data_IF_232476217343
#
_entry.id   IF_232476217343
#
_cell.length_a   1.000
_cell.length_b   1.000
_cell.length_c   1.000
_cell.angle_alpha   90.00
_cell.angle_beta   90.00
_cell.angle_gamma   90.00
#
_symmetry.space_group_name_H-M   'P 1'
#
loop_
_entity.id
_entity.type
_entity.pdbx_description
1 polymer ?
#
# COMPACT_ATOMS: atom_id res chain seq x y z
N UNK A 1 8.83 -20.90 -74.40
CA UNK A 1 6.83 -20.14 -74.54
C UNK A 1 7.10 -19.72 -73.60
N UNK A 2 7.12 -17.89 -73.68
CA UNK A 2 6.30 -16.66 -74.36
C UNK A 2 5.21 -16.08 -73.05
N UNK A 3 5.18 -15.35 -72.40
CA UNK A 3 5.41 -14.05 -72.21
C UNK A 3 4.99 -13.34 -71.70
N UNK A 4 6.12 -11.99 -71.29
CA UNK A 4 5.79 -10.92 -70.49
C UNK A 4 4.28 -10.23 -70.48
N UNK A 5 3.93 -9.69 -69.29
CA UNK A 5 3.90 -8.14 -69.16
C UNK A 5 3.27 -7.87 -68.26
N UNK A 6 4.03 -6.92 -67.71
CA UNK A 6 3.78 -5.87 -66.58
C UNK A 6 3.31 -4.46 -66.88
N UNK A 7 2.49 -4.34 -66.23
CA UNK A 7 2.36 -2.50 -65.75
C UNK A 7 2.82 -1.85 -64.80
N UNK A 8 3.29 -0.63 -65.45
CA UNK A 8 4.50 0.34 -64.95
C UNK A 8 3.41 1.53 -63.64
N UNK A 9 4.53 2.12 -62.97
CA UNK A 9 4.48 3.60 -62.08
C UNK A 9 3.74 4.52 -62.80
N UNK A 10 3.00 5.03 -61.90
CA UNK A 10 2.82 6.90 -62.56
C UNK A 10 3.07 7.54 -60.60
N UNK A 11 3.89 8.23 -61.29
CA UNK A 11 4.08 9.80 -60.38
C UNK A 11 2.60 10.37 -60.09
N UNK A 12 2.62 11.32 -59.22
CA UNK A 12 3.61 12.04 -58.17
C UNK A 12 2.00 12.81 -57.03
N UNK A 13 2.97 12.81 -55.55
CA UNK A 13 3.35 13.97 -55.31
C UNK A 13 2.12 14.69 -53.98
N UNK A 14 2.32 14.72 -52.93
CA UNK A 14 1.38 16.03 -52.13
C UNK A 14 -0.18 16.57 -52.52
N UNK A 15 -1.06 16.75 -51.33
CA UNK A 15 -1.22 18.11 -50.60
C UNK A 15 -2.49 17.84 -50.39
N UNK A 16 -2.27 18.33 -48.75
CA UNK A 16 -2.99 19.48 -48.15
C UNK A 16 -4.15 19.48 -48.40
N UNK A 17 -5.27 19.14 -47.46
CA UNK A 17 -6.50 19.05 -47.57
C UNK A 17 -6.99 20.83 -46.80
N UNK A 18 -7.19 21.49 -48.05
CA UNK A 18 -7.66 22.70 -47.49
C UNK A 18 -9.19 22.50 -47.34
N UNK A 19 -9.82 23.00 -46.60
CA UNK A 19 -11.26 23.41 -46.88
C UNK A 19 -12.09 25.08 -46.65
N UNK A 20 -12.20 24.95 -47.57
CA UNK A 20 -13.15 26.13 -48.40
C UNK A 20 -13.93 27.36 -47.10
N UNK A 21 -13.30 28.68 -47.74
CA UNK A 21 -14.76 29.70 -47.80
C UNK A 21 -14.20 31.17 -48.57
N UNK A 22 -14.81 31.66 -48.65
CA UNK A 22 -15.68 32.20 -49.75
C UNK A 22 -15.79 33.78 -50.09
N UNK A 23 -16.00 33.64 -51.35
CA UNK A 23 -16.40 35.20 -51.80
C UNK A 23 -16.21 36.48 -51.14
N UNK A 24 -16.00 37.69 -51.79
CA UNK A 24 -16.07 39.21 -52.04
C UNK A 24 -17.60 39.69 -51.59
N UNK A 25 -17.62 41.00 -50.71
CA UNK A 25 -18.03 42.25 -51.48
C UNK A 25 -17.21 43.22 -50.26
N UNK A 26 -16.84 44.53 -50.91
CA UNK A 26 -16.37 45.61 -49.66
C UNK A 26 -17.46 46.74 -49.85
N UNK A 27 -17.40 47.19 -48.59
CA UNK A 27 -17.38 48.82 -47.54
C UNK A 27 -17.32 49.04 -46.78
N UNK A 28 -17.03 49.97 -45.94
CA UNK A 28 -15.95 49.94 -44.40
C UNK A 28 -17.30 50.32 -43.45
N UNK A 29 -16.84 50.13 -42.27
CA UNK A 29 -16.64 51.18 -41.16
C UNK A 29 -16.41 50.83 -39.85
N UNK A 30 -15.47 51.47 -39.19
CA UNK A 30 -14.50 51.24 -38.45
C UNK A 30 -15.25 50.79 -36.96
N UNK A 31 -15.64 49.40 -36.38
CA UNK A 31 -15.85 49.25 -35.24
C UNK A 31 -14.74 48.54 -34.03
N UNK A 32 -14.31 49.24 -33.16
CA UNK A 32 -13.58 48.39 -32.17
C UNK A 32 -14.05 47.56 -31.37
N UNK A 33 -14.37 45.94 -31.70
CA UNK A 33 -15.04 45.35 -30.38
C UNK A 33 -14.28 43.78 -30.41
N UNK A 34 -13.83 43.09 -29.54
CA UNK A 34 -13.90 41.99 -29.35
C UNK A 34 -12.84 40.74 -30.22
N UNK A 35 -11.41 40.38 -29.87
CA UNK A 35 -10.87 39.54 -30.08
C UNK A 35 -11.49 38.35 -28.99
N UNK A 36 -11.90 37.22 -29.94
CA UNK A 36 -12.36 35.94 -29.33
C UNK A 36 -10.80 35.50 -28.80
N UNK A 37 -10.58 35.28 -28.02
CA UNK A 37 -9.31 33.87 -27.70
C UNK A 37 -10.00 32.43 -27.34
N UNK A 38 -9.28 32.03 -28.47
CA UNK A 38 -9.84 30.20 -28.29
C UNK A 38 -9.13 29.70 -26.99
N UNK A 39 -9.89 28.95 -26.85
CA UNK A 39 -10.00 28.26 -25.40
C UNK A 39 -8.81 27.67 -24.81
N UNK A 40 -7.60 28.14 -24.52
CA UNK A 40 -6.12 27.54 -23.95
C UNK A 40 -6.80 26.17 -23.73
N UNK A 41 -5.96 25.07 -24.47
CA UNK A 41 -6.63 23.86 -24.09
C UNK A 41 -5.35 23.75 -22.83
N UNK A 42 -5.76 23.89 -21.20
CA UNK A 42 -4.90 23.73 -20.08
C UNK A 42 -4.59 22.66 -20.36
N UNK A 43 -2.97 22.24 -20.08
CA UNK A 43 -2.41 20.67 -20.07
C UNK A 43 -2.72 20.65 -18.87
N UNK A 44 -2.70 19.31 -19.47
CA UNK A 44 -2.89 18.27 -17.41
C UNK A 44 -1.80 17.82 -17.32
N UNK A 45 -1.35 17.86 -15.96
CA UNK A 45 -0.22 16.74 -15.90
C UNK A 45 -0.50 15.50 -15.57
N UNK A 46 0.39 14.16 -15.45
CA UNK A 46 -0.18 12.82 -15.57
C UNK A 46 -0.86 12.62 -14.56
N UNK A 47 -0.64 13.14 -13.01
CA UNK A 47 -1.89 13.25 -12.26
C UNK A 47 -2.45 14.02 -12.00
N UNK A 48 -3.21 14.33 -13.57
CA UNK A 48 -5.05 15.03 -13.39
C UNK A 48 -5.13 16.29 -13.54
N UNK A 49 -3.76 16.99 -12.12
CA UNK A 49 -3.72 18.43 -11.92
C UNK A 49 -3.61 19.57 -13.23
N UNK A 50 -4.56 20.45 -13.48
CA UNK A 50 -4.18 21.60 -14.38
C UNK A 50 -2.76 22.26 -14.43
N UNK A 51 -1.61 22.32 -15.57
CA UNK A 51 -0.25 22.98 -14.86
C UNK A 51 -0.70 24.44 -14.98
N UNK A 52 -0.51 24.57 -13.91
CA UNK A 52 -0.25 26.59 -13.48
C UNK A 52 1.19 26.91 -13.98
N UNK A 53 0.69 27.81 -15.18
CA UNK A 53 2.06 28.39 -15.89
C UNK A 53 1.76 30.41 -15.07
N UNK A 54 1.17 30.13 -14.54
CA UNK A 54 1.33 31.58 -13.70
C UNK A 54 2.64 32.22 -13.11
N UNK A 55 3.20 31.18 -12.83
CA UNK A 55 4.76 31.63 -12.13
C UNK A 55 5.42 31.73 -13.17
N UNK A 56 6.91 32.65 -12.72
CA UNK A 56 8.36 32.55 -13.53
C UNK A 56 9.18 31.58 -13.72
N UNK A 57 9.59 30.96 -14.45
CA UNK A 57 9.95 29.82 -14.42
C UNK A 57 11.48 29.28 -13.31
N UNK A 58 10.59 29.55 -12.42
CA UNK A 58 11.79 28.75 -11.19
C UNK A 58 11.58 27.21 -11.44
N UNK A 59 12.58 26.43 -11.73
CA UNK A 59 12.43 24.96 -11.67
C UNK A 59 11.68 24.33 -10.73
N UNK A 60 10.62 24.06 -11.30
CA UNK A 60 9.30 22.67 -10.82
C UNK A 60 10.05 21.54 -10.06
N UNK A 61 10.87 21.27 -9.23
CA UNK A 61 11.43 20.37 -8.18
C UNK A 61 9.60 19.61 -7.82
N UNK A 62 9.91 18.36 -9.02
CA UNK A 62 8.64 17.52 -8.29
C UNK A 62 9.15 16.97 -6.73
N UNK A 63 9.08 17.23 -5.70
CA UNK A 63 9.38 16.54 -4.44
C UNK A 63 8.96 15.38 -4.72
N UNK A 64 9.52 13.95 -4.62
CA UNK A 64 9.06 12.71 -4.38
C UNK A 64 9.33 12.76 -2.86
N UNK A 65 7.77 12.20 -2.45
CA UNK A 65 7.75 11.72 -1.06
C UNK A 65 8.84 10.58 -0.93
N UNK A 66 9.05 10.00 0.48
CA UNK A 66 9.82 9.34 1.08
C UNK A 66 8.77 8.03 0.73
N UNK A 67 9.07 6.63 0.60
CA UNK A 67 8.55 5.65 0.73
C UNK A 67 8.10 5.11 1.96
N UNK A 68 7.33 5.49 2.90
CA UNK A 68 6.42 4.79 4.15
C UNK A 68 6.46 3.55 4.77
N UNK A 69 6.72 2.70 3.53
CA UNK A 69 5.87 1.04 3.94
C UNK A 69 7.02 0.82 4.85
N UNK A 70 8.39 0.85 4.93
CA UNK A 70 9.39 0.52 6.01
C UNK A 70 8.91 0.77 7.24
N UNK A 71 8.68 2.17 7.43
CA UNK A 71 8.32 2.74 9.09
C UNK A 71 7.36 1.98 9.46
N UNK A 72 5.74 1.33 8.86
CA UNK A 72 4.74 0.73 8.51
C UNK A 72 5.18 -0.31 9.26
N UNK A 73 6.14 -1.24 8.55
CA UNK A 73 6.40 -2.47 8.62
C UNK A 73 7.30 -2.70 10.11
N UNK A 74 8.29 -2.07 9.95
CA UNK A 74 9.24 -1.92 11.35
C UNK A 74 8.16 -1.75 12.55
N UNK A 75 6.88 -0.98 12.48
CA UNK A 75 6.40 -0.91 13.71
C UNK A 75 5.58 -2.02 13.77
N UNK A 76 5.14 -2.26 12.75
CA UNK A 76 4.20 -4.15 13.02
C UNK A 76 5.34 -5.14 13.62
N UNK A 77 6.24 -4.81 12.55
CA UNK A 77 7.33 -6.45 13.01
C UNK A 77 7.76 -6.58 14.55
N UNK A 78 8.22 -4.78 14.79
CA UNK A 78 8.62 -5.29 16.43
C UNK A 78 7.39 -5.35 17.39
N UNK A 79 6.48 -4.55 17.32
CA UNK A 79 5.18 -5.15 18.37
C UNK A 79 4.81 -7.07 18.05
N UNK A 80 4.96 -6.98 16.58
CA UNK A 80 4.37 -8.22 16.53
C UNK A 80 5.48 -9.41 17.37
N UNK A 81 6.92 -9.10 16.92
CA UNK A 81 7.84 -9.92 17.46
C UNK A 81 7.49 -10.03 19.09
N UNK A 82 7.79 -8.77 19.64
CA UNK A 82 7.65 -9.04 20.85
C UNK A 82 6.16 -9.76 21.79
N UNK A 83 5.20 -9.04 21.21
CA UNK A 83 3.89 -10.07 21.63
C UNK A 83 3.91 -11.46 21.42
N UNK A 84 4.33 -12.00 20.31
CA UNK A 84 4.54 -13.19 19.87
C UNK A 84 6.14 -14.23 20.93
N UNK A 85 6.68 -13.42 21.57
CA UNK A 85 7.82 -13.79 22.24
C UNK A 85 7.09 -14.55 23.45
N UNK A 86 6.01 -13.17 24.39
CA UNK A 86 5.65 -13.76 25.40
C UNK A 86 3.97 -14.73 24.86
N UNK A 87 4.35 -15.11 23.64
CA UNK A 87 3.12 -15.55 23.19
C UNK A 87 3.47 -16.96 23.54
N UNK A 88 4.55 -17.71 23.11
CA UNK A 88 5.71 -18.67 23.14
C UNK A 88 6.20 -18.60 24.60
N UNK A 89 5.55 -17.82 25.87
CA UNK A 89 6.34 -18.03 26.93
C UNK A 89 8.16 -17.86 27.02
N UNK A 90 8.24 -17.44 26.27
CA UNK A 90 10.30 -17.20 25.83
C UNK A 90 10.46 -16.37 27.57
N UNK A 91 11.63 -17.19 28.02
CA UNK A 91 12.03 -16.96 29.44
C UNK A 91 11.24 -16.71 30.44
N UNK A 92 9.96 -17.73 30.30
CA UNK A 92 8.91 -17.53 31.34
C UNK A 92 7.93 -16.23 31.59
N UNK A 93 7.96 -15.38 30.64
CA UNK A 93 7.77 -14.13 30.50
C UNK A 93 6.06 -14.38 29.86
N UNK A 94 4.83 -13.94 30.79
CA UNK A 94 3.60 -14.08 30.64
C UNK A 94 2.85 -13.21 30.41
N UNK A 95 2.90 -11.81 31.18
CA UNK A 95 2.82 -10.72 31.50
C UNK A 95 2.73 -9.23 30.58
N UNK A 96 1.92 -9.13 29.78
CA UNK A 96 2.03 -8.59 27.75
C UNK A 96 2.31 -7.00 28.27
N UNK A 97 2.26 -6.49 29.69
CA UNK A 97 2.59 -5.08 30.41
C UNK A 97 3.36 -4.12 29.43
N UNK A 98 4.57 -5.17 29.05
CA UNK A 98 5.78 -4.13 28.39
C UNK A 98 5.27 -3.84 26.93
N UNK A 99 4.57 -4.74 26.12
CA UNK A 99 4.06 -5.40 24.77
C UNK A 99 3.05 -3.65 24.57
N UNK A 100 2.06 -3.10 25.83
CA UNK A 100 1.47 -2.13 25.73
C UNK A 100 1.96 -0.73 24.80
N UNK A 101 3.48 -0.58 25.54
CA UNK A 101 3.86 0.76 25.04
C UNK A 101 4.47 0.77 23.44
N UNK A 102 5.02 0.12 22.67
CA UNK A 102 4.33 -0.66 21.85
C UNK A 102 4.13 -1.11 21.03
N UNK A 103 2.65 -1.22 21.66
CA UNK A 103 1.04 -1.48 20.59
C UNK A 103 0.74 -0.05 20.78
N UNK A 104 0.60 0.41 21.64
CA UNK A 104 0.28 1.93 21.40
C UNK A 104 1.27 3.07 20.58
N UNK A 105 2.55 2.89 21.01
CA UNK A 105 3.73 3.71 20.33
C UNK A 105 3.77 3.48 19.22
N UNK A 106 4.39 2.35 18.80
CA UNK A 106 5.47 1.99 17.47
C UNK A 106 4.46 1.52 16.72
N UNK A 107 3.71 0.24 16.77
CA UNK A 107 2.71 -0.69 15.87
C UNK A 107 1.56 0.14 16.33
N UNK A 108 0.97 0.83 17.08
CA UNK A 108 -0.25 1.84 16.83
C UNK A 108 -0.03 2.89 16.12
N UNK A 109 0.49 4.06 16.76
CA UNK A 109 0.46 5.22 16.38
C UNK A 109 1.57 5.68 15.00
N UNK A 110 2.89 4.98 15.40
CA UNK A 110 3.70 5.41 14.12
C UNK A 110 3.12 4.29 12.81
N UNK A 111 2.50 3.37 13.32
CA UNK A 111 2.39 2.51 12.04
C UNK A 111 1.19 3.38 11.28
N UNK A 112 -0.12 3.78 11.98
CA UNK A 112 -1.38 4.24 11.40
C UNK A 112 -0.58 5.55 10.69
N UNK A 113 -0.06 6.37 11.29
CA UNK A 113 0.91 7.56 10.79
C UNK A 113 1.75 7.00 9.33
N UNK A 114 2.90 6.02 9.65
CA UNK A 114 2.66 5.51 7.97
C UNK A 114 1.55 5.34 7.08
N UNK A 115 0.41 4.66 7.17
CA UNK A 115 -0.58 4.61 6.78
C UNK A 115 -0.94 5.84 6.24
N UNK A 116 -1.22 6.48 7.07
CA UNK A 116 -1.71 8.29 6.40
C UNK A 116 -0.74 8.63 5.58
N UNK A 117 0.75 8.34 5.38
CA UNK A 117 1.71 8.30 4.30
C UNK A 117 1.25 8.04 3.27
N UNK A 118 0.96 6.87 3.18
CA UNK A 118 0.76 6.05 2.12
C UNK A 118 -0.36 6.55 1.49
N UNK A 119 -1.47 6.89 1.65
CA UNK A 119 -2.50 7.74 1.26
C UNK A 119 -1.50 9.00 -0.23
N UNK A 120 -0.95 9.73 1.08
CA UNK A 120 0.05 10.70 0.02
C UNK A 120 0.70 10.00 -1.04
N UNK A 121 1.05 9.01 -1.12
CA UNK A 121 2.08 8.57 -2.25
C UNK A 121 0.94 7.69 -2.93
N UNK A 122 -0.11 7.44 -2.82
CA UNK A 122 -1.13 6.88 -3.47
C UNK A 122 -0.98 5.31 -3.72
N UNK A 123 -0.68 5.38 -2.45
CA UNK A 123 -0.68 3.19 -2.45
C UNK A 123 -2.15 3.19 -1.63
N UNK A 124 -3.11 2.44 -2.11
CA UNK A 124 -3.87 2.38 -1.39
C UNK A 124 -3.61 1.16 -0.41
N UNK A 125 -3.28 0.05 -1.16
CA UNK A 125 -2.78 -1.01 -0.02
C UNK A 125 -1.83 -1.07 0.91
N UNK A 126 -0.99 -0.06 0.97
CA UNK A 126 -0.39 0.03 2.01
C UNK A 126 -0.76 1.24 2.82
N UNK A 127 -1.83 2.05 2.98
CA UNK A 127 -2.76 3.06 3.22
C UNK A 127 -3.64 2.21 4.16
N UNK A 128 -4.37 1.21 3.28
CA UNK A 128 -5.05 0.54 4.66
C UNK A 128 -5.08 -0.36 5.20
N UNK A 129 -3.91 -1.29 5.03
CA UNK A 129 -3.13 -2.27 5.70
C UNK A 129 -2.27 -1.36 6.79
N UNK A 130 -1.55 -0.80 6.52
CA UNK A 130 -0.81 -0.03 8.05
C UNK A 130 -1.98 0.81 8.79
N UNK A 131 -2.72 1.42 8.13
CA UNK A 131 -3.52 2.13 8.97
C UNK A 131 -4.71 1.26 9.56
N UNK A 132 -5.16 0.24 9.15
CA UNK A 132 -5.84 -0.77 10.36
C UNK A 132 -4.75 -1.81 10.81
N UNK A 133 -3.30 -2.14 10.85
CA UNK A 133 -2.78 -2.77 12.08
C UNK A 133 -2.44 -1.65 12.77
N UNK A 134 -2.44 -0.47 12.43
CA UNK A 134 -1.80 0.79 13.67
C UNK A 134 -3.58 0.81 14.28
N UNK A 135 -4.57 0.81 13.51
CA UNK A 135 -5.92 0.46 14.42
C UNK A 135 -5.74 -0.52 15.62
N UNK A 136 -5.43 -1.96 14.87
CA UNK A 136 -5.08 -3.00 16.22
C UNK A 136 -4.62 -3.14 17.18
N UNK A 137 -3.50 -2.40 16.89
CA UNK A 137 -2.47 -2.32 17.98
C UNK A 137 -3.15 -1.30 18.99
N UNK A 138 -3.07 -0.01 19.08
CA UNK A 138 -4.07 0.69 19.04
C UNK A 138 -5.20 0.27 20.16
N UNK A 139 -6.20 -0.38 19.50
CA UNK A 139 -7.28 -1.16 19.78
C UNK A 139 -7.05 -2.33 20.79
N UNK A 140 -6.08 -3.06 20.89
CA UNK A 140 -5.76 -4.47 21.32
C UNK A 140 -4.85 -4.08 22.70
N UNK A 141 -4.21 -2.64 22.60
CA UNK A 141 -3.42 -2.30 23.80
C UNK A 141 -4.51 -1.86 25.08
N UNK A 142 -5.80 -1.16 24.26
CA UNK A 142 -6.88 -0.53 25.55
C UNK A 142 -7.47 -1.46 25.71
N UNK A 143 -7.09 -2.47 25.61
CA UNK A 143 -7.82 -4.14 26.03
C UNK A 143 -7.28 -4.07 27.67
N UNK A 144 -5.96 -4.25 28.12
CA UNK A 144 -5.11 -4.34 29.25
C UNK A 144 -4.30 -2.82 29.76
N UNK A 145 -5.27 -2.03 29.35
CA UNK A 145 -4.89 -0.23 30.39
C UNK A 145 -6.39 -0.53 30.93
N UNK A 146 -5.60 -0.33 32.66
CA UNK A 146 -6.88 -0.65 33.57
C UNK A 146 -7.76 0.15 33.58
N UNK A 147 -8.07 1.59 33.36
CA UNK A 147 -8.28 2.86 33.19
C UNK A 147 -9.14 3.01 31.93
N UNK A 148 -9.28 1.77 31.15
CA UNK A 148 -10.62 1.80 30.60
C UNK A 148 -11.39 0.74 30.75
N UNK A 149 -10.79 -0.24 32.06
CA UNK A 149 -12.20 -1.15 32.73
C UNK A 149 -12.34 -2.14 32.03
N UNK A 150 -11.80 -2.71 30.84
CA UNK A 150 -12.35 -3.73 29.89
C UNK A 150 -12.09 -5.42 30.67
N UNK A 151 -10.64 -5.28 31.20
CA UNK A 151 -10.78 -6.88 32.37
C UNK A 151 -11.84 -7.41 32.39
N UNK A 152 -12.03 -5.64 33.74
CA UNK A 152 -12.91 -5.64 34.97
C UNK A 152 -14.38 -5.56 34.71
N UNK A 153 -15.00 -5.46 33.51
CA UNK A 153 -16.33 -5.29 32.76
C UNK A 153 -16.44 -7.00 32.78
N UNK A 154 -15.24 -7.45 32.59
CA UNK A 154 -15.76 -9.33 32.89
C UNK A 154 -15.51 -10.26 34.07
N UNK A 155 -14.93 -9.65 34.73
CA UNK A 155 -15.13 -10.10 36.10
C UNK A 155 -15.79 -10.66 36.83
N UNK A 156 -15.77 -12.14 37.53
CA UNK A 156 -16.76 -12.99 37.55
C UNK A 156 -17.80 -13.50 36.37
N UNK A 157 -17.58 -13.16 35.35
CA UNK A 157 -18.41 -13.81 33.82
C UNK A 157 -17.44 -14.90 33.16
N UNK A 158 -16.14 -14.92 33.69
CA UNK A 158 -15.54 -16.37 32.93
C UNK A 158 -15.14 -15.71 31.34
N UNK A 159 -16.10 -15.10 30.51
CA UNK A 159 -15.84 -14.65 29.23
C UNK A 159 -15.24 -13.97 28.50
N UNK A 160 -13.66 -13.18 29.20
CA UNK A 160 -13.21 -12.44 28.39
C UNK A 160 -12.40 -13.04 27.73
N UNK A 161 -11.81 -14.11 27.53
CA UNK A 161 -11.06 -15.28 26.55
C UNK A 161 -11.94 -15.34 25.21
N UNK A 162 -13.13 -15.79 25.21
CA UNK A 162 -14.66 -15.26 24.10
C UNK A 162 -14.46 -14.32 23.83
N UNK A 163 -14.70 -13.08 24.33
CA UNK A 163 -14.67 -11.82 24.04
C UNK A 163 -13.42 -11.57 23.05
N UNK A 164 -12.26 -12.01 23.53
CA UNK A 164 -10.70 -11.88 22.69
C UNK A 164 -10.64 -12.27 21.36
N UNK A 165 -11.23 -13.85 21.72
CA UNK A 165 -11.51 -14.95 20.49
C UNK A 165 -12.10 -14.49 19.61
N UNK A 166 -13.08 -13.47 20.12
CA UNK A 166 -14.46 -13.29 18.89
C UNK A 166 -13.96 -11.89 18.13
N UNK A 167 -12.95 -10.97 18.99
CA UNK A 167 -11.67 -10.22 18.65
C UNK A 167 -10.68 -10.09 17.35
N UNK A 168 -10.21 -11.48 17.72
CA UNK A 168 -9.26 -12.08 17.03
C UNK A 168 -9.53 -12.87 15.31
N UNK A 169 -10.75 -13.21 16.15
CA UNK A 169 -11.47 -13.70 14.75
C UNK A 169 -12.08 -12.64 13.84
N UNK A 170 -12.12 -11.70 13.88
CA UNK A 170 -12.60 -10.61 12.99
C UNK A 170 -11.06 -10.10 12.75
N UNK A 171 -10.05 -9.87 12.96
CA UNK A 171 -9.05 -9.57 12.65
C UNK A 171 -7.90 -10.89 11.62
N UNK A 172 -8.60 -11.98 12.11
CA UNK A 172 -8.45 -13.33 10.90
C UNK A 172 -9.41 -12.50 9.71
N UNK A 173 -10.63 -12.74 9.93
CA UNK A 173 -10.99 -12.40 8.36
C UNK A 173 -10.43 -11.18 7.86
N UNK A 174 -10.18 -9.78 8.29
CA UNK A 174 -9.62 -8.68 7.90
C UNK A 174 -8.59 -9.02 7.27
N UNK A 175 -7.39 -9.69 7.46
CA UNK A 175 -6.36 -10.02 7.45
C UNK A 175 -5.90 -11.45 6.15
N UNK A 176 -7.61 -12.52 6.04
CA UNK A 176 -7.43 -12.99 5.36
C UNK A 176 -7.66 -12.37 3.89
N UNK A 177 -8.75 -11.21 4.06
CA UNK A 177 -8.75 -9.99 3.10
C UNK A 177 -7.45 -9.32 2.44
N UNK A 178 -6.63 -8.90 3.30
CA UNK A 178 -5.59 -8.46 2.98
C UNK A 178 -4.69 -9.44 2.09
N UNK A 179 -4.71 -10.90 2.53
CA UNK A 179 -3.53 -11.43 2.01
C UNK A 179 -4.79 -11.91 0.63
N UNK A 180 -5.45 -12.00 0.18
CA UNK A 180 -6.02 -12.21 -0.99
C UNK A 180 -5.40 -10.86 -1.94
N UNK A 181 -5.49 -9.80 -1.30
CA UNK A 181 -5.24 -8.32 -1.97
C UNK A 181 -3.74 -8.41 -2.52
N UNK A 182 -3.32 -9.36 -1.49
CA UNK A 182 -1.50 -9.27 -1.35
C UNK A 182 -0.99 -10.27 -2.55
N UNK A 183 -1.74 -10.61 -3.28
CA UNK A 183 -1.33 -12.42 -3.93
C UNK A 183 -0.74 -11.81 -5.17
N UNK A 184 -0.95 -10.49 -5.81
CA UNK A 184 -0.11 -9.94 -7.15
C UNK A 184 1.07 -9.15 -6.72
N UNK A 185 1.03 -8.81 -5.47
CA UNK A 185 1.91 -7.98 -4.98
C UNK A 185 3.65 -8.82 -5.23
N UNK A 186 3.83 -9.06 -4.33
CA UNK A 186 4.99 -9.99 -4.04
C UNK A 186 5.08 -11.06 -3.57
N UNK A 187 6.09 -12.67 -3.35
CA UNK A 187 6.09 -13.21 -2.36
C UNK A 187 5.89 -13.21 -1.33
N UNK A 188 7.18 -11.95 -1.11
CA UNK A 188 7.68 -11.49 0.27
C UNK A 188 6.33 -10.90 1.07
N UNK A 189 5.49 -10.16 0.71
CA UNK A 189 4.27 -9.48 1.43
C UNK A 189 3.38 -10.72 1.21
N UNK A 190 3.29 -11.41 0.02
CA UNK A 190 2.08 -12.68 -0.22
C UNK A 190 2.22 -13.92 1.55
N UNK A 191 3.65 -13.70 1.53
CA UNK A 191 3.71 -14.78 2.76
C UNK A 191 3.98 -13.90 3.98
N UNK A 192 3.92 -12.65 4.17
CA UNK A 192 3.47 -12.02 5.52
C UNK A 192 2.05 -12.07 6.05
N UNK A 193 1.41 -11.78 4.66
CA UNK A 193 0.01 -11.67 5.36
C UNK A 193 -0.64 -13.18 5.70
N UNK A 194 0.10 -13.87 4.45
CA UNK A 194 -0.19 -15.72 4.83
C UNK A 194 0.26 -16.32 6.38
N UNK A 195 1.38 -15.61 6.97
CA UNK A 195 1.37 -16.37 8.11
C UNK A 195 0.96 -15.46 9.25
N UNK A 196 0.28 -14.13 8.80
CA UNK A 196 -0.37 -13.32 9.67
C UNK A 196 -1.79 -14.03 9.91
N UNK A 197 -2.19 -14.00 8.95
CA UNK A 197 -3.53 -14.81 8.65
C UNK A 197 -3.59 -16.02 10.15
N UNK A 198 -2.68 -16.85 9.57
CA UNK A 198 -2.42 -18.08 10.82
C UNK A 198 -2.07 -17.92 11.99
N UNK A 199 -1.67 -16.81 12.18
CA UNK A 199 -1.18 -15.95 14.04
C UNK A 199 -2.41 -16.07 14.56
N UNK A 200 -3.67 -15.17 13.51
CA UNK A 200 -4.38 -14.55 13.80
C UNK A 200 -5.49 -16.20 14.38
N UNK A 201 -5.47 -16.91 13.19
CA UNK A 201 -6.21 -18.12 13.41
C UNK A 201 -5.86 -18.88 14.64
N UNK A 202 -4.85 -19.27 14.92
CA UNK A 202 -4.20 -20.05 16.25
C UNK A 202 -4.77 -19.16 16.92
N UNK A 203 -3.86 -17.96 17.43
CA UNK A 203 -4.47 -17.05 18.34
C UNK A 203 -6.09 -17.09 18.77
N UNK A 204 -6.93 -16.78 17.60
CA UNK A 204 -8.47 -17.11 18.69
C UNK A 204 -9.09 -18.30 18.76
N UNK A 205 -8.37 -19.26 18.02
CA UNK A 205 -8.53 -20.65 18.35
C UNK A 205 -7.96 -20.86 19.69
N UNK A 206 -7.27 -20.89 19.89
CA UNK A 206 -6.67 -20.96 21.58
C UNK A 206 -6.96 -20.27 22.69
N UNK A 207 -7.78 -18.79 22.24
CA UNK A 207 -8.69 -18.26 23.48
C UNK A 207 -10.41 -19.19 23.06
N UNK A 208 -10.70 -19.75 22.41
CA UNK A 208 -11.69 -20.33 22.73
C UNK A 208 -11.94 -21.44 22.92
N UNK A 209 -10.58 -22.37 23.05
CA UNK A 209 -10.53 -23.67 23.59
C UNK A 209 -9.43 -24.08 24.87
N UNK A 210 -9.09 -22.48 25.20
CA UNK A 210 -7.86 -22.38 26.54
C UNK A 210 -6.58 -23.32 25.88
N UNK A 211 -6.23 -23.72 24.95
CA UNK A 211 -5.06 -24.68 24.59
C UNK A 211 -4.07 -23.80 24.57
N UNK A 212 -3.50 -23.94 26.12
CA UNK A 212 -1.84 -23.37 25.88
C UNK A 212 -0.94 -23.73 24.63
N UNK A 213 -0.88 -25.14 24.35
CA UNK A 213 -0.14 -25.41 22.85
C UNK A 213 -0.66 -24.74 21.77
N UNK A 214 -1.88 -24.57 21.27
CA UNK A 214 -2.25 -23.47 20.22
C UNK A 214 -2.20 -22.32 20.50
N UNK A 215 -2.29 -21.72 21.65
CA UNK A 215 -1.48 -20.29 21.98
C UNK A 215 -0.15 -20.29 21.25
N UNK A 216 1.18 -21.21 21.86
CA UNK A 216 2.03 -21.07 21.90
C UNK A 216 2.57 -21.23 20.12
N UNK A 217 1.87 -22.36 19.56
CA UNK A 217 1.97 -22.06 18.28
C UNK A 217 1.38 -20.63 17.24
N UNK A 218 0.65 -20.29 18.06
CA UNK A 218 0.24 -18.99 17.27
C UNK A 218 1.27 -17.80 17.77
N UNK A 219 2.30 -17.98 18.82
CA UNK A 219 3.26 -17.19 19.17
C UNK A 219 4.66 -17.45 18.13
N UNK A 220 4.53 -18.67 17.60
CA UNK A 220 5.39 -19.38 17.10
C UNK A 220 5.58 -18.68 15.48
N UNK A 221 4.42 -18.77 14.80
CA UNK A 221 3.85 -18.29 13.74
C UNK A 221 3.73 -16.57 13.55
N UNK A 222 3.39 -16.32 15.13
CA UNK A 222 3.79 -14.63 14.81
C UNK A 222 4.94 -14.62 14.87
N UNK A 223 6.24 -15.12 15.51
CA UNK A 223 7.83 -14.91 15.24
C UNK A 223 7.72 -14.80 14.09
N UNK A 224 7.54 -15.88 12.94
CA UNK A 224 7.69 -15.68 11.78
C UNK A 224 7.59 -14.85 10.49
N UNK A 225 5.92 -14.33 10.74
CA UNK A 225 5.30 -12.97 10.75
C UNK A 225 6.01 -12.02 10.64
N UNK A 226 6.93 -11.63 11.89
CA UNK A 226 8.04 -10.45 11.90
C UNK A 226 9.13 -10.20 11.39
N UNK A 227 9.47 -11.86 11.32
CA UNK A 227 11.02 -11.91 10.07
C UNK A 227 10.76 -11.68 9.22
N UNK A 228 9.82 -12.01 8.40
CA UNK A 228 9.29 -11.39 6.91
C UNK A 228 8.83 -10.25 6.86
N UNK A 229 8.06 -9.27 8.02
CA UNK A 229 7.99 -7.76 7.87
C UNK A 229 9.42 -7.11 7.81
N UNK A 230 9.69 -7.95 8.92
CA UNK A 230 11.25 -6.94 9.06
C UNK A 230 12.22 -7.17 7.63
N UNK A 231 12.18 -8.19 6.91
CA UNK A 231 12.93 -8.73 5.45
C UNK A 231 12.50 -7.73 4.65
N UNK A 232 10.74 -7.20 4.57
CA UNK A 232 10.36 -6.49 3.80
C UNK A 232 10.79 -5.15 3.92
N UNK A 233 10.72 -4.57 5.25
CA UNK A 233 10.88 -3.01 5.65
C UNK A 233 12.27 -2.88 5.31
N UNK A 234 13.56 -3.85 5.47
CA UNK A 234 15.00 -3.82 5.37
C UNK A 234 14.54 -3.20 3.16
N UNK A 235 14.30 -4.66 2.79
CA UNK A 235 13.89 -4.56 1.01
C UNK A 235 13.41 -3.13 0.48
N UNK A 236 12.61 -2.58 1.32
CA UNK A 236 12.59 -0.97 0.87
C UNK A 236 13.07 -0.19 1.54
N UNK A 237 14.46 0.16 2.48
CA UNK A 237 15.36 0.50 2.87
C UNK A 237 16.29 0.71 1.79
N UNK A 238 16.97 -0.48 1.36
CA UNK A 238 17.86 -0.60 0.78
C UNK A 238 17.98 -0.60 -0.87
N UNK A 239 18.10 0.70 -1.14
CA UNK A 239 18.86 1.33 -2.73
C UNK A 239 19.59 0.98 -3.01
N UNK A 240 19.73 1.03 -4.42
CA UNK A 240 20.96 1.16 -5.32
C UNK A 240 21.79 2.07 -5.00
N UNK A 241 21.39 3.46 -4.46
CA UNK A 241 21.91 4.83 -4.47
C UNK A 241 22.60 4.74 -2.58
N UNK A 242 22.02 3.70 -1.86
CA UNK A 242 22.62 3.86 -0.68
C UNK A 242 22.96 3.21 0.20
N UNK A 243 23.37 1.72 -0.59
CA UNK A 243 23.35 0.61 -0.39
C UNK A 243 23.92 -0.49 -1.38
N UNK A 244 25.42 -0.98 -1.21
CA UNK A 244 25.79 -2.23 -1.67
C UNK A 244 25.28 -3.57 -2.30
N UNK A 245 23.77 -3.55 -1.77
CA UNK A 245 23.40 -4.36 -2.15
C UNK A 245 21.56 -4.46 -2.08
N UNK A 246 20.76 -4.97 -2.77
CA UNK A 246 19.16 -4.95 -2.76
C UNK A 246 18.87 -6.62 -2.45
N UNK A 247 18.20 -6.38 -1.64
CA UNK A 247 17.18 -7.74 -1.83
C UNK A 247 16.14 -8.41 -2.18
N UNK A 248 15.57 -9.11 -3.01
CA UNK A 248 14.48 -10.15 -4.03
C UNK A 248 13.62 -10.39 -2.48
N UNK A 249 12.24 -9.65 -3.61
CA UNK A 249 10.99 -9.74 -2.44
C UNK A 249 9.81 -10.58 -3.57
N UNK A 250 10.55 -11.11 -4.66
CA UNK A 250 10.25 -11.67 -5.61
C UNK A 250 8.52 -10.95 -6.64
N UNK A 251 8.75 -10.00 -7.33
CA UNK A 251 7.63 -9.32 -7.72
C UNK A 251 6.49 -10.27 -8.67
N UNK A 252 5.40 -10.09 -8.52
CA UNK A 252 4.70 -11.00 -9.12
C UNK A 252 3.56 -10.33 -9.95
N UNK A 253 4.01 -9.13 -10.11
CA UNK A 253 3.30 -8.08 -11.10
C UNK A 253 3.61 -8.67 -12.62
N UNK A 254 2.50 -8.72 -13.27
CA UNK A 254 2.63 -9.36 -14.28
C UNK A 254 3.81 -8.79 -15.26
N UNK A 255 5.05 -9.61 -15.54
CA UNK A 255 5.97 -9.32 -16.50
C UNK A 255 5.64 -8.83 -18.16
N UNK A 256 5.54 -7.18 -18.47
CA UNK A 256 5.28 -6.90 -19.40
C UNK A 256 6.16 -7.18 -20.08
N UNK A 257 6.08 -8.13 -21.19
CA UNK A 257 6.81 -8.83 -22.35
C UNK A 257 7.05 -7.21 -23.18
N UNK A 258 8.14 -6.96 -23.16
CA UNK A 258 8.29 -5.94 -24.39
C UNK A 258 8.03 -6.35 -25.87
N UNK A 259 7.12 -5.92 -26.29
CA UNK A 259 7.27 -6.28 -27.82
C UNK A 259 8.07 -5.51 -28.65
N UNK A 260 9.14 -6.58 -28.92
CA UNK A 260 10.24 -6.11 -30.23
C UNK A 260 9.48 -5.91 -31.19
N UNK A 261 9.48 -4.47 -31.05
CA UNK A 261 9.37 -3.77 -32.66
C UNK A 261 10.53 -4.81 -33.71
N UNK A 262 9.99 -5.90 -34.24
CA UNK A 262 10.46 -5.62 -35.98
C UNK A 262 9.76 -5.11 -36.98
#
# INVERSE_FOLDING_TARGET
MSHEVKPMRSHADAETSTVVNGSHSPNGHHDYNSGHGGSVARFITPGGNPIDNTQPAFPVYHRRFANPSPLGLMGFATTTFVLSMYNVSARGVSTPNVVLGLAIGYGGLVQLLAGMWEFAVGNTFGATAFSSYGGFWISFGFLYIPQFQIVEAYEGTGNFADAVGIYLAAWFIVTFIFFVASLRSSIALSSLFFFLDITFLLLFVAEFTGSGSVHTAGGAFGIITAFIAYYIALAGMLTKDTSHFTLPIGDLSRASTPKSSQ
#
